data_IF_828005180888
#
_entry.id   IF_828005180888
#
_cell.length_a   1.000
_cell.length_b   1.000
_cell.length_c   1.000
_cell.angle_alpha   90.00
_cell.angle_beta   90.00
_cell.angle_gamma   90.00
#
_symmetry.space_group_name_H-M   'P 1'
#
loop_
_entity.id
_entity.type
_entity.pdbx_description
1 polymer ?
#
# COMPACT_ATOMS: atom_id res chain seq x y z
N UNK A 1 -23.42 -29.65 -8.35
CA UNK A 1 -22.61 -28.80 -9.17
C UNK A 1 -22.30 -27.80 -8.29
N UNK A 2 -20.25 -27.20 -8.51
CA UNK A 2 -20.02 -26.57 -7.68
C UNK A 2 -20.34 -25.00 -8.29
N UNK A 3 -21.15 -24.44 -8.12
CA UNK A 3 -21.24 -22.75 -8.57
C UNK A 3 -20.05 -22.19 -8.94
N UNK A 4 -19.18 -22.31 -10.04
CA UNK A 4 -18.39 -21.18 -10.45
C UNK A 4 -18.79 -19.35 -10.24
N UNK A 5 -18.96 -19.19 -8.91
CA UNK A 5 -18.68 -17.83 -8.62
C UNK A 5 -18.33 -16.85 -9.80
N UNK A 6 -18.94 -16.27 -10.63
CA UNK A 6 -18.50 -15.02 -11.61
C UNK A 6 -17.14 -14.64 -11.22
N UNK A 7 -16.01 -14.88 -11.97
CA UNK A 7 -14.39 -14.22 -11.76
C UNK A 7 -15.52 -12.68 -11.70
N UNK A 8 -15.13 -12.50 -10.54
CA UNK A 8 -14.61 -10.60 -10.06
C UNK A 8 -13.72 -10.55 -10.91
N UNK A 9 -13.59 -9.45 -12.13
CA UNK A 9 -12.65 -9.08 -12.49
C UNK A 9 -11.59 -8.82 -12.46
N UNK A 10 -10.89 -9.55 -12.52
CA UNK A 10 -9.08 -8.71 -11.90
C UNK A 10 -8.55 -7.67 -12.21
N UNK A 11 -9.67 -6.58 -12.75
CA UNK A 11 -9.66 -5.70 -12.73
C UNK A 11 -9.75 -4.51 -11.68
N UNK A 12 -10.80 -5.35 -10.92
CA UNK A 12 -11.18 -4.46 -9.57
C UNK A 12 -10.09 -4.87 -8.75
N UNK A 13 -9.63 -5.69 -8.56
CA UNK A 13 -8.77 -6.45 -7.88
C UNK A 13 -7.26 -5.90 -8.55
N UNK A 14 -7.36 -5.12 -9.17
CA UNK A 14 -6.06 -4.06 -9.80
C UNK A 14 -6.14 -3.27 -9.36
N UNK A 15 -6.87 -2.54 -9.68
CA UNK A 15 -7.60 -1.37 -9.03
C UNK A 15 -7.57 -0.69 -7.45
N UNK A 16 -7.60 -1.94 -7.08
CA UNK A 16 -7.75 -1.86 -5.03
C UNK A 16 -6.50 -2.01 -4.63
N UNK A 17 -5.51 -2.40 -5.34
CA UNK A 17 -3.61 -2.61 -5.58
C UNK A 17 -3.01 -1.32 -4.96
N UNK A 18 -2.50 -0.92 -3.62
CA UNK A 18 -2.13 -0.17 -3.55
C UNK A 18 -0.88 0.57 -3.70
N UNK A 19 -0.24 0.17 -5.02
CA UNK A 19 0.88 0.09 -5.87
C UNK A 19 -0.07 1.35 -6.44
N UNK A 20 -0.70 1.10 -7.22
CA UNK A 20 -1.79 1.61 -8.47
C UNK A 20 -2.36 3.02 -7.68
N UNK A 21 -3.09 2.70 -6.45
CA UNK A 21 -3.21 3.64 -6.16
C UNK A 21 -2.73 4.71 -5.39
N UNK A 22 -1.14 4.36 -5.51
CA UNK A 22 -0.33 5.49 -4.96
C UNK A 22 0.46 6.39 -6.54
N UNK A 23 0.67 5.12 -6.82
CA UNK A 23 1.16 6.21 -8.65
C UNK A 23 -0.14 7.22 -9.07
N UNK A 24 -1.29 6.66 -9.24
CA UNK A 24 -3.05 7.27 -9.23
C UNK A 24 -2.87 8.89 -8.55
N UNK A 25 -2.56 8.70 -6.90
CA UNK A 25 -1.68 9.63 -5.78
C UNK A 25 -1.64 10.64 -6.14
N UNK A 26 -0.13 9.86 -6.32
CA UNK A 26 0.95 11.12 -6.04
C UNK A 26 0.52 12.17 -7.82
N UNK A 27 -0.28 11.16 -8.91
CA UNK A 27 -0.04 12.26 -10.21
C UNK A 27 -1.23 13.18 -9.85
N UNK A 28 -2.14 12.88 -9.22
CA UNK A 28 -3.32 13.82 -8.47
C UNK A 28 -2.25 14.64 -7.88
N UNK A 29 -1.30 14.60 -6.63
CA UNK A 29 -0.81 15.78 -5.93
C UNK A 29 0.11 16.37 -6.68
N UNK A 30 0.56 15.88 -7.69
CA UNK A 30 1.90 16.66 -8.73
C UNK A 30 1.14 17.65 -9.64
N UNK A 31 0.11 17.63 -9.60
CA UNK A 31 -1.34 18.17 -10.36
C UNK A 31 -1.02 17.69 -12.14
N UNK A 32 -0.89 16.52 -12.13
CA UNK A 32 -0.45 15.92 -13.25
C UNK A 32 0.28 16.47 -14.45
N UNK A 33 1.57 16.19 -13.62
CA UNK A 33 2.92 16.77 -14.07
C UNK A 33 3.29 15.36 -14.83
N UNK A 34 3.44 15.55 -16.12
CA UNK A 34 3.80 14.55 -16.86
C UNK A 34 5.10 13.78 -16.10
N UNK A 35 6.05 14.28 -15.65
CA UNK A 35 7.38 13.74 -15.40
C UNK A 35 7.17 12.86 -14.14
N UNK A 36 6.12 13.25 -13.25
CA UNK A 36 5.92 12.46 -11.95
C UNK A 36 4.84 11.44 -12.29
N UNK A 37 3.79 11.60 -13.59
CA UNK A 37 3.10 10.62 -13.64
C UNK A 37 3.71 9.33 -14.47
N UNK A 38 4.64 10.21 -15.45
CA UNK A 38 5.86 8.64 -15.81
C UNK A 38 6.51 8.51 -14.73
N UNK A 39 6.87 8.87 -14.15
CA UNK A 39 7.97 8.23 -13.21
C UNK A 39 7.30 7.47 -11.89
N UNK A 40 5.92 8.20 -11.29
CA UNK A 40 5.39 7.22 -10.46
C UNK A 40 4.89 5.49 -11.13
N UNK A 41 4.30 6.27 -12.23
CA UNK A 41 3.84 4.57 -13.00
C UNK A 41 4.39 3.75 -13.30
N UNK A 42 5.85 3.66 -13.68
CA UNK A 42 6.77 3.23 -14.39
C UNK A 42 7.66 2.90 -13.05
N UNK A 43 7.94 3.06 -11.91
CA UNK A 43 8.36 2.95 -10.77
C UNK A 43 8.16 1.63 -9.52
N UNK A 44 6.56 2.26 -9.75
CA UNK A 44 5.62 1.76 -9.20
C UNK A 44 4.91 0.83 -9.67
N UNK A 45 4.12 0.69 -10.83
CA UNK A 45 3.27 0.32 -11.27
C UNK A 45 4.01 -1.15 -12.50
N UNK A 46 5.08 -0.19 -13.27
CA UNK A 46 5.61 -0.93 -14.70
C UNK A 46 6.71 -2.01 -13.85
N UNK A 47 8.00 -1.18 -13.25
CA UNK A 47 9.11 -2.47 -12.41
C UNK A 47 8.32 -3.09 -11.32
N UNK A 48 7.82 -2.81 -10.52
CA UNK A 48 7.12 -3.67 -9.50
C UNK A 48 6.56 -4.78 -10.38
N UNK A 49 5.40 -4.49 -11.13
CA UNK A 49 5.27 -5.41 -11.59
C UNK A 49 5.96 -6.46 -12.57
N UNK A 50 6.82 -5.89 -13.08
CA UNK A 50 7.96 -6.86 -13.96
C UNK A 50 8.55 -7.70 -12.89
N UNK A 51 9.31 -6.89 -11.82
CA UNK A 51 9.64 -7.85 -10.90
C UNK A 51 9.04 -8.89 -10.06
N UNK A 52 7.54 -8.37 -9.92
CA UNK A 52 6.74 -9.40 -9.00
C UNK A 52 6.61 -10.72 -10.56
N UNK A 53 6.78 -10.71 -11.51
CA UNK A 53 6.50 -11.68 -12.53
C UNK A 53 8.07 -12.39 -12.31
N UNK A 54 8.93 -11.68 -12.60
CA UNK A 54 10.14 -12.14 -12.36
C UNK A 54 10.28 -12.83 -11.12
N UNK A 55 10.25 -12.58 -9.62
CA UNK A 55 9.95 -13.27 -8.45
C UNK A 55 8.97 -14.10 -8.45
N UNK A 56 8.00 -14.64 -8.99
CA UNK A 56 7.19 -15.80 -9.08
C UNK A 56 7.82 -16.40 -9.85
N UNK A 57 9.04 -16.29 -11.16
CA UNK A 57 9.72 -17.14 -11.71
C UNK A 57 10.62 -17.88 -11.01
N UNK A 58 11.24 -16.96 -10.30
CA UNK A 58 12.94 -17.18 -9.93
C UNK A 58 12.19 -17.39 -8.14
N UNK A 59 11.36 -18.04 -7.66
CA UNK A 59 11.31 -18.09 -6.65
C UNK A 59 12.12 -18.61 -5.14
N UNK A 60 12.99 -19.71 -5.98
CA UNK A 60 14.21 -20.14 -4.54
C UNK A 60 15.06 -19.28 -4.59
N UNK A 61 15.56 -18.61 -5.75
CA UNK A 61 16.61 -17.59 -5.75
C UNK A 61 16.13 -16.61 -4.69
N UNK A 62 14.97 -15.76 -4.65
CA UNK A 62 14.69 -14.93 -4.10
C UNK A 62 14.70 -15.28 -2.20
N UNK A 63 13.97 -16.50 -2.20
CA UNK A 63 13.36 -17.14 -0.50
C UNK A 63 15.36 -17.10 -0.42
N UNK A 64 15.99 -17.36 -1.06
CA UNK A 64 17.40 -17.75 -0.56
C UNK A 64 17.97 -16.27 0.07
N UNK A 65 17.83 -15.42 -0.66
CA UNK A 65 18.23 -14.05 -0.42
C UNK A 65 17.39 -13.42 1.16
N UNK A 66 15.90 -12.99 0.28
CA UNK A 66 15.02 -11.94 1.11
C UNK A 66 14.26 -12.36 2.28
N UNK A 67 14.45 -14.41 2.11
CA UNK A 67 13.17 -15.23 2.65
C UNK A 67 11.82 -15.18 2.27
N UNK A 68 11.32 -14.01 1.57
CA UNK A 68 9.80 -14.14 1.05
C UNK A 68 9.88 -13.23 0.03
N UNK A 69 9.13 -13.90 -1.52
CA UNK A 69 8.79 -12.68 -2.18
C UNK A 69 8.17 -11.41 -1.92
N UNK A 70 7.65 -11.52 -1.11
CA UNK A 70 6.62 -10.51 0.29
C UNK A 70 7.86 -9.54 0.59
N UNK A 71 8.90 -10.16 1.24
CA UNK A 71 10.30 -9.09 1.63
C UNK A 71 10.67 -8.39 0.67
N UNK A 72 10.92 -9.28 -0.66
CA UNK A 72 11.47 -8.45 -1.49
C UNK A 72 10.15 -7.74 -2.41
N UNK A 73 9.11 -7.64 -2.42
CA UNK A 73 8.69 -6.62 -3.23
C UNK A 73 8.11 -5.25 -1.65
N UNK A 74 8.24 -5.21 -0.82
CA UNK A 74 8.21 -4.28 0.33
C UNK A 74 9.34 -3.54 0.52
N UNK A 75 10.85 -4.12 0.28
CA UNK A 75 12.20 -3.85 -0.18
C UNK A 75 11.73 -3.06 -1.21
N UNK A 76 11.56 -3.38 -2.36
CA UNK A 76 11.82 -2.70 -3.87
C UNK A 76 10.54 -1.29 -3.53
N UNK A 77 9.86 -1.35 -3.13
CA UNK A 77 8.75 -0.27 -2.77
C UNK A 77 8.97 0.51 -1.92
N UNK A 78 9.94 0.19 -0.79
CA UNK A 78 11.07 1.37 -0.06
C UNK A 78 12.09 2.08 -1.19
N UNK A 79 12.48 1.09 -1.88
CA UNK A 79 13.72 2.09 -2.81
C UNK A 79 12.70 2.64 -3.78
N UNK A 80 11.85 2.09 -4.12
CA UNK A 80 10.87 2.99 -5.37
C UNK A 80 10.63 4.35 -4.67
N UNK A 81 9.62 4.47 -3.61
CA UNK A 81 9.54 5.53 -3.29
C UNK A 81 10.14 6.28 -2.48
N UNK A 82 11.62 5.80 -2.20
CA UNK A 82 12.58 6.38 -1.64
C UNK A 82 13.43 7.44 -2.71
N UNK A 83 13.85 6.50 -3.90
CA UNK A 83 13.93 7.07 -5.03
C UNK A 83 12.83 8.51 -5.10
N UNK A 84 11.88 8.46 -5.59
CA UNK A 84 11.09 9.30 -5.95
C UNK A 84 10.62 10.33 -4.79
N UNK A 85 10.65 10.48 -3.43
CA UNK A 85 11.55 10.82 -2.06
C UNK A 85 12.54 11.56 -2.11
N UNK A 86 13.70 11.22 -3.06
CA UNK A 86 14.65 12.03 -2.68
C UNK A 86 14.47 12.93 -4.49
N UNK A 87 14.04 12.93 -4.88
CA UNK A 87 13.69 13.68 -6.51
C UNK A 87 12.25 14.80 -6.36
N UNK A 88 11.80 14.48 -4.80
CA UNK A 88 10.96 15.52 -4.69
C UNK A 88 11.04 17.19 -3.99
N UNK A 89 10.64 18.01 -4.89
CA UNK A 89 10.92 19.09 -3.83
C UNK A 89 9.97 20.26 -3.90
N UNK A 90 8.68 19.57 -3.75
CA UNK A 90 7.41 20.12 -3.35
C UNK A 90 6.73 19.58 -2.33
N UNK A 91 6.20 20.25 -0.96
CA UNK A 91 6.30 20.04 0.19
C UNK A 91 5.16 19.21 0.75
N UNK A 92 3.80 19.22 -0.04
CA UNK A 92 2.99 17.94 -0.59
C UNK A 92 2.92 17.37 -1.01
N UNK A 93 3.94 16.72 -1.79
CA UNK A 93 4.43 15.83 -2.46
C UNK A 93 5.13 14.88 -1.59
N UNK A 94 6.29 15.72 -1.23
CA UNK A 94 7.06 15.46 0.22
C UNK A 94 6.33 14.58 1.39
N UNK A 95 5.56 15.17 1.63
CA UNK A 95 4.56 14.84 2.52
C UNK A 95 3.56 13.11 2.16
N UNK A 96 3.13 13.16 1.30
CA UNK A 96 2.77 11.70 0.78
C UNK A 96 3.97 10.93 0.85
N UNK A 97 4.98 11.35 0.49
CA UNK A 97 6.61 10.45 -0.10
C UNK A 97 6.91 9.79 0.96
N UNK A 98 6.96 11.12 2.12
CA UNK A 98 7.25 10.51 3.56
C UNK A 98 6.17 9.49 4.37
N UNK A 99 4.71 9.68 4.00
CA UNK A 99 3.69 8.96 4.29
C UNK A 99 4.14 7.06 3.94
N UNK A 100 4.48 7.17 2.60
CA UNK A 100 4.20 5.92 1.70
C UNK A 100 5.44 5.42 2.29
N UNK A 101 6.91 6.14 2.56
CA UNK A 101 8.49 5.28 3.18
C UNK A 101 7.55 4.68 4.53
N UNK A 102 6.77 5.53 5.42
CA UNK A 102 6.63 5.12 6.56
C UNK A 102 5.73 3.86 7.07
N UNK A 103 4.52 3.71 5.96
CA UNK A 103 3.62 3.00 5.78
C UNK A 103 4.99 1.72 5.04
N UNK A 104 5.70 2.11 4.35
CA UNK A 104 6.49 0.68 3.71
C UNK A 104 7.23 -0.16 4.44
N UNK A 105 7.62 1.38 5.37
CA UNK A 105 9.24 0.43 6.44
C UNK A 105 7.93 -0.19 7.61
N UNK A 106 6.90 0.41 7.95
CA UNK A 106 6.32 -0.38 9.03
C UNK A 106 5.68 -1.57 8.56
N UNK A 107 5.15 -1.75 7.13
CA UNK A 107 4.96 -2.74 6.52
C UNK A 107 5.80 -4.26 6.67
N UNK A 108 7.49 -3.84 6.46
CA UNK A 108 8.44 -4.38 6.75
C UNK A 108 8.73 -4.75 7.69
N UNK A 109 8.72 -3.68 8.80
CA UNK A 109 8.49 -4.58 10.10
C UNK A 109 7.77 -5.34 10.73
N UNK A 110 5.88 -5.24 10.43
CA UNK A 110 4.88 -6.29 10.79
C UNK A 110 5.15 -7.20 10.21
N UNK A 111 5.50 -7.52 8.65
CA UNK A 111 5.76 -8.61 8.04
C UNK A 111 6.67 -9.65 8.80
N UNK A 112 7.95 -9.28 9.50
CA UNK A 112 8.69 -9.60 9.82
C UNK A 112 8.23 -10.48 11.36
N UNK A 113 6.84 -10.37 12.13
CA UNK A 113 6.39 -10.37 13.27
C UNK A 113 5.22 -11.18 12.64
N UNK A 114 4.61 -11.49 11.70
CA UNK A 114 3.49 -12.13 11.12
C UNK A 114 2.79 -11.77 9.94
N UNK A 115 2.30 -13.20 9.09
CA UNK A 115 1.19 -12.88 7.97
C UNK A 115 0.40 -11.97 8.10
N UNK A 116 -0.07 -10.73 7.61
CA UNK A 116 -1.21 -10.00 7.39
C UNK A 116 -1.33 -10.14 5.88
N UNK A 117 -2.81 -9.19 5.41
CA UNK A 117 -3.50 -8.90 3.97
C UNK A 117 -2.46 -7.33 3.84
N UNK A 118 -1.75 -7.31 2.64
CA UNK A 118 -1.19 -6.16 2.64
C UNK A 118 -1.86 -5.02 2.06
N UNK A 119 -3.18 -5.07 1.28
CA UNK A 119 -4.15 -4.68 0.53
C UNK A 119 -5.02 -3.96 1.78
N UNK A 120 -5.32 -4.82 3.14
CA UNK A 120 -5.91 -4.04 4.20
C UNK A 120 -4.89 -3.20 4.88
N UNK A 121 -3.49 -3.27 4.88
CA UNK A 121 -2.65 -2.75 5.71
C UNK A 121 -2.63 -1.08 4.83
N UNK A 122 -2.56 -0.92 3.86
CA UNK A 122 -2.27 0.06 2.83
C UNK A 122 -3.84 1.18 3.69
N UNK A 123 -4.87 0.54 2.51
CA UNK A 123 -6.40 1.03 2.78
C UNK A 123 -5.99 1.76 4.58
N UNK A 124 -5.66 0.82 5.11
CA UNK A 124 -6.10 1.06 6.81
C UNK A 124 -5.29 2.05 7.18
N UNK A 125 -3.71 1.84 6.93
CA UNK A 125 -2.68 3.44 7.00
C UNK A 125 -3.32 4.38 6.58
N UNK A 126 -4.02 4.72 5.43
CA UNK A 126 -4.85 5.91 5.16
C UNK A 126 -5.74 6.45 5.77
N UNK A 127 -6.89 5.29 6.43
CA UNK A 127 -7.66 5.92 7.37
C UNK A 127 -7.48 6.05 8.79
N UNK A 128 -6.00 5.14 9.10
CA UNK A 128 -5.44 5.98 10.83
C UNK A 128 -4.89 7.42 10.10
N UNK A 129 -3.99 7.39 9.27
CA UNK A 129 -3.42 8.99 9.14
C UNK A 129 -4.97 10.07 8.92
N UNK A 130 -6.22 9.64 8.40
CA UNK A 130 -6.90 11.08 7.87
C UNK A 130 -7.94 10.75 9.50
N UNK A 131 -7.96 9.43 10.23
CA UNK A 131 -8.85 9.77 11.50
C UNK A 131 -7.57 10.61 12.81
N UNK A 132 -6.81 10.84 12.29
CA UNK A 132 -5.78 11.78 13.33
C UNK A 132 -6.17 13.45 12.55
N UNK A 133 -6.41 13.36 11.43
CA UNK A 133 -7.08 14.72 10.92
C UNK A 133 -8.71 14.77 11.22
N UNK A 134 -9.20 13.65 11.80
CA UNK A 134 -10.94 13.43 11.77
C UNK A 134 -11.75 14.58 11.85
N UNK A 135 -11.32 15.71 12.68
CA UNK A 135 -12.22 16.71 12.45
C UNK A 135 -12.26 17.89 11.11
N UNK A 136 -11.16 17.63 10.62
CA UNK A 136 -10.71 18.39 9.88
C UNK A 136 -11.51 17.85 7.95
N UNK A 137 -11.12 16.35 8.05
CA UNK A 137 -12.11 15.55 7.04
C UNK A 137 -12.75 14.21 7.75
N UNK A 138 -14.11 14.36 8.01
CA UNK A 138 -14.78 13.28 8.60
C UNK A 138 -15.39 12.41 7.47
N UNK A 139 -15.79 13.06 6.24
CA UNK A 139 -16.28 12.72 5.18
C UNK A 139 -15.27 11.65 4.36
N UNK A 140 -13.64 11.59 4.61
CA UNK A 140 -12.36 10.87 4.12
C UNK A 140 -12.52 9.71 4.96
N UNK A 141 -12.34 9.89 6.01
CA UNK A 141 -12.66 8.90 7.01
C UNK A 141 -13.57 7.74 6.69
N UNK A 142 -14.91 8.15 6.92
CA UNK A 142 -16.32 7.19 6.19
C UNK A 142 -16.13 6.45 5.39
N UNK A 143 -15.62 6.92 3.94
CA UNK A 143 -14.73 6.31 2.82
C UNK A 143 -14.08 5.66 2.92
N UNK A 144 -13.27 5.86 3.68
CA UNK A 144 -11.60 5.20 3.76
C UNK A 144 -11.75 3.65 4.93
N UNK A 145 -13.18 4.11 5.77
CA UNK A 145 -13.48 3.10 6.42
C UNK A 145 -14.01 2.24 5.51
N UNK A 146 -15.29 2.46 5.15
CA UNK A 146 -16.14 1.80 3.43
C UNK A 146 -14.99 1.10 2.63
N UNK A 147 -13.43 1.50 1.93
CA UNK A 147 -12.83 1.14 1.59
C UNK A 147 -12.31 -0.06 1.97
N UNK A 148 -11.64 0.33 3.52
CA UNK A 148 -10.96 -1.00 4.26
C UNK A 148 -11.87 -2.26 4.61
N UNK A 149 -13.15 -2.01 4.58
CA UNK A 149 -14.16 -2.78 4.66
C UNK A 149 -14.13 -3.91 3.32
N UNK A 150 -14.63 -3.00 2.64
CA UNK A 150 -14.93 -3.06 1.18
C UNK A 150 -13.23 -4.08 0.58
N UNK A 151 -12.32 -3.81 0.55
CA UNK A 151 -10.97 -4.63 0.35
C UNK A 151 -11.14 -5.69 1.32
N UNK A 152 -11.06 -5.71 2.16
CA UNK A 152 -10.93 -6.82 3.33
C UNK A 152 -11.87 -8.07 3.09
N UNK A 153 -13.47 -7.73 2.76
CA UNK A 153 -14.48 -8.59 2.55
C UNK A 153 -14.39 -8.77 0.94
N UNK A 154 -13.33 -8.19 -0.19
CA UNK A 154 -13.10 -8.99 -1.63
C UNK A 154 -11.94 -9.62 -1.35
N UNK A 155 -10.59 -9.36 -0.27
CA UNK A 155 -9.71 -10.80 -0.57
C UNK A 155 -10.43 -11.74 0.47
N UNK A 156 -11.21 -11.24 1.07
CA UNK A 156 -11.75 -12.70 1.82
C UNK A 156 -12.54 -13.90 1.35
N UNK A 157 -13.11 -13.08 0.01
CA UNK A 157 -14.49 -13.95 -0.98
C UNK A 157 -13.66 -14.49 -2.26
N UNK A 158 -12.21 -13.87 -2.32
CA UNK A 158 -11.27 -14.68 -3.18
C UNK A 158 -10.55 -15.52 -2.47
N UNK A 159 -10.51 -15.83 -1.33
CA UNK A 159 -9.91 -16.72 -0.51
C UNK A 159 -8.43 -16.47 -0.69
N UNK A 160 -8.12 -15.16 -0.81
CA UNK A 160 -6.88 -14.90 -0.86
C UNK A 160 -5.74 -14.56 0.14
N UNK A 161 -6.88 -14.38 1.22
CA UNK A 161 -6.32 -14.07 3.15
C UNK A 161 -7.36 -14.78 3.62
N UNK A 162 -7.18 -14.89 5.05
CA UNK A 162 -7.61 -15.73 6.06
C UNK A 162 -8.20 -14.27 6.96
N UNK A 163 -9.58 -14.71 7.82
CA UNK A 163 -9.71 -13.72 8.49
C UNK A 163 -8.93 -12.98 9.57
N UNK A 164 -8.05 -13.54 10.35
CA UNK A 164 -6.84 -13.26 11.14
C UNK A 164 -5.66 -12.04 10.45
N UNK A 165 -5.40 -12.71 9.31
CA UNK A 165 -4.70 -11.97 8.07
C UNK A 165 -5.25 -10.33 7.83
N UNK A 166 -6.56 -10.60 7.40
CA UNK A 166 -6.93 -9.41 7.16
C UNK A 166 -7.17 -8.21 8.44
N UNK A 167 -7.32 -9.11 9.46
CA UNK A 167 -7.39 -7.82 10.92
C UNK A 167 -5.98 -7.47 11.36
N UNK A 168 -4.97 -8.32 11.35
CA UNK A 168 -3.97 -7.80 11.26
C UNK A 168 -3.31 -6.93 10.47
N UNK A 169 -3.64 -6.90 9.15
CA UNK A 169 -3.29 -6.22 8.04
C UNK A 169 -4.31 -4.82 8.66
N UNK A 170 -5.55 -5.05 8.54
CA UNK A 170 -6.22 -3.58 9.30
C UNK A 170 -5.75 -2.81 11.02
N UNK A 171 -5.66 -3.43 11.69
CA UNK A 171 -5.27 -2.69 12.72
C UNK A 171 -3.71 -2.38 12.79
N UNK A 172 -2.62 -3.42 12.01
CA UNK A 172 -1.36 -3.21 11.40
C UNK A 172 -1.21 -1.68 10.76
N UNK A 173 -1.89 -1.64 9.76
CA UNK A 173 -2.13 -0.38 8.93
C UNK A 173 -2.42 0.99 9.49
N UNK A 174 -3.80 1.03 10.27
CA UNK A 174 -3.80 1.62 10.96
C UNK A 174 -3.62 2.61 12.42
N UNK A 175 -2.32 1.52 13.18
CA UNK A 175 -1.50 1.91 14.08
C UNK A 175 -0.68 2.73 13.13
N UNK A 176 0.21 2.10 12.30
CA UNK A 176 1.14 2.58 11.67
C UNK A 176 0.80 4.02 11.15
N UNK A 177 -0.52 3.96 10.49
CA UNK A 177 -0.88 5.43 9.87
C UNK A 177 -1.06 6.77 10.72
N UNK A 178 -2.00 6.56 12.17
CA UNK A 178 -1.94 7.07 13.17
C UNK A 178 -0.35 7.50 13.46
N UNK A 179 0.88 6.35 13.84
CA UNK A 179 1.89 6.97 14.01
C UNK A 179 2.37 8.18 13.69
N UNK A 180 2.60 7.75 12.38
CA UNK A 180 3.09 8.68 11.39
C UNK A 180 2.73 10.85 11.55
N UNK A 181 1.00 10.21 11.92
CA UNK A 181 0.54 11.77 11.93
C UNK A 181 1.04 12.08 13.38
N UNK A 182 1.02 11.10 14.84
CA UNK A 182 2.00 11.32 16.01
C UNK A 182 3.60 11.54 15.65
N UNK A 183 4.17 11.28 14.96
CA UNK A 183 5.47 11.73 14.97
C UNK A 183 5.46 12.82 13.75
N UNK A 184 4.43 13.06 12.79
CA UNK A 184 4.90 14.26 12.45
C UNK A 184 4.63 15.76 13.16
N UNK A 185 3.51 15.29 14.24
CA UNK A 185 3.21 16.32 14.70
C UNK A 185 4.30 17.09 16.17
N UNK A 186 4.91 16.11 16.48
CA UNK A 186 5.53 15.77 17.29
C UNK A 186 7.35 17.05 16.98
N UNK A 187 7.06 16.49 15.45
CA UNK A 187 9.08 17.26 15.10
C UNK A 187 8.77 18.04 14.30
N UNK A 188 7.43 18.93 14.14
CA UNK A 188 7.07 19.94 13.36
C UNK A 188 6.77 21.07 14.30
#
# INVERSE_FOLDING_TARGET
MVERKAPIPTALAFLTHPVVVEACWLSYWSRWQVGWIIGSFVLLVGISGALYAWARYKKRDIVLILGSERQFMLLWHLIAVGILWGAVTEPLLYLWLSFFLWMSLWGLVWRLWREYSFHVYGWAGFLGFYTGYVRHYPISVLLLLGMVVGVAYLRYWQKAHSLPELWRGGLGGFVAGLGYVGFHTLMG
#
